data_IF_700093721803
#
_entry.id   IF_700093721803
#
_cell.length_a   1.000
_cell.length_b   1.000
_cell.length_c   1.000
_cell.angle_alpha   90.00
_cell.angle_beta   90.00
_cell.angle_gamma   90.00
#
_symmetry.space_group_name_H-M   'P 1'
#
loop_
_entity.id
_entity.type
_entity.pdbx_description
1 polymer ?
#
# COMPACT_ATOMS: atom_id res chain seq x y z
N UNK A 1 -20.26 -12.46 0.37
CA UNK A 1 -20.29 -13.46 -0.35
C UNK A 1 -19.97 -15.11 -0.16
N UNK A 2 -19.21 -15.37 0.53
CA UNK A 2 -18.85 -16.80 0.64
C UNK A 2 -19.89 -17.92 1.32
N UNK A 3 -20.66 -16.95 2.31
CA UNK A 3 -21.73 -17.48 2.78
C UNK A 3 -23.21 -17.99 2.03
N UNK A 4 -23.18 -17.29 0.95
CA UNK A 4 -24.54 -17.06 -0.10
C UNK A 4 -23.79 -17.53 -1.58
N UNK A 5 -22.42 -18.35 -1.73
CA UNK A 5 -22.14 -18.39 -3.08
C UNK A 5 -20.82 -19.61 -3.09
N UNK A 6 -20.51 -19.90 -1.52
CA UNK A 6 -19.15 -20.44 -1.44
C UNK A 6 -17.70 -20.01 -1.79
N UNK A 7 -17.75 -18.69 -2.82
CA UNK A 7 -16.86 -17.82 -2.88
C UNK A 7 -16.73 -16.63 -2.29
N UNK A 8 -15.29 -16.34 -2.23
CA UNK A 8 -14.81 -14.86 -1.70
C UNK A 8 -15.34 -13.64 -2.77
N UNK A 9 -15.61 -14.39 -3.60
CA UNK A 9 -15.87 -12.93 -5.06
C UNK A 9 -16.15 -13.98 -6.52
N UNK A 10 -17.26 -13.76 -7.01
CA UNK A 10 -18.26 -13.80 -7.88
C UNK A 10 -17.84 -13.73 -9.45
N UNK A 11 -17.77 -14.15 -10.53
CA UNK A 11 -17.35 -13.70 -11.74
C UNK A 11 -18.61 -12.45 -12.28
N UNK A 12 -19.77 -13.29 -12.10
CA UNK A 12 -20.90 -11.58 -12.27
C UNK A 12 -20.66 -10.66 -11.42
N UNK A 13 -19.96 -11.09 -9.91
CA UNK A 13 -19.82 -9.26 -9.15
C UNK A 13 -18.32 -8.72 -9.92
N UNK A 14 -17.49 -9.30 -10.36
CA UNK A 14 -16.48 -9.32 -11.16
C UNK A 14 -17.03 -8.22 -12.73
N UNK A 15 -17.94 -8.84 -13.24
CA UNK A 15 -18.54 -8.58 -14.63
C UNK A 15 -18.99 -7.26 -14.12
N UNK A 16 -19.53 -7.04 -13.04
CA UNK A 16 -21.00 -5.39 -13.03
C UNK A 16 -19.43 -4.61 -12.30
N UNK A 17 -18.71 -4.74 -11.79
CA UNK A 17 -17.19 -4.15 -11.38
C UNK A 17 -16.76 -3.42 -12.76
N UNK A 18 -16.33 -4.49 -13.55
CA UNK A 18 -15.69 -3.57 -14.73
C UNK A 18 -16.59 -2.87 -15.36
N UNK A 19 -17.97 -2.97 -15.95
CA UNK A 19 -19.26 -2.50 -16.32
C UNK A 19 -19.35 -1.16 -15.61
N UNK A 20 -18.52 -1.30 -14.16
CA UNK A 20 -19.11 0.50 -13.21
C UNK A 20 -17.75 1.18 -13.22
N UNK A 21 -17.89 2.54 -13.50
CA UNK A 21 -17.16 3.97 -13.40
C UNK A 21 -15.97 3.58 -12.15
N UNK A 22 -17.02 3.41 -11.29
CA UNK A 22 -15.93 3.10 -9.98
C UNK A 22 -16.47 1.82 -8.75
N UNK A 23 -16.05 1.30 -7.84
CA UNK A 23 -16.30 0.14 -6.96
C UNK A 23 -16.21 0.92 -5.73
N UNK A 24 -17.34 1.12 -4.83
CA UNK A 24 -16.71 1.45 -3.38
C UNK A 24 -16.66 -0.12 -2.47
N UNK A 25 -15.65 -0.38 -1.91
CA UNK A 25 -15.62 -1.13 -1.06
C UNK A 25 -15.26 -1.32 0.26
N UNK A 26 -16.57 -1.71 1.01
CA UNK A 26 -16.05 -1.95 2.47
C UNK A 26 -15.13 -2.57 2.85
N UNK A 27 -14.75 -2.98 4.30
CA UNK A 27 -13.33 -3.91 4.94
C UNK A 27 -13.83 -5.07 4.60
N UNK A 28 -12.52 -5.59 4.33
CA UNK A 28 -12.74 -7.37 4.10
C UNK A 28 -11.43 -7.89 5.24
N UNK A 29 -11.88 -8.86 5.26
CA UNK A 29 -10.97 -9.61 6.60
C UNK A 29 -12.20 -10.08 8.17
N UNK A 30 -11.46 -10.73 8.59
CA UNK A 30 -12.06 -10.76 9.57
C UNK A 30 -11.32 -11.08 11.06
N UNK A 31 -11.77 -11.39 12.13
CA UNK A 31 -10.60 -11.73 13.20
C UNK A 31 -10.33 -13.35 13.32
N UNK A 32 -8.87 -13.48 12.50
CA UNK A 32 -8.02 -14.27 12.50
C UNK A 32 -8.47 -16.02 13.24
N UNK A 33 -9.12 -15.57 14.30
CA UNK A 33 -9.20 -16.92 15.27
C UNK A 33 -10.76 -17.21 15.74
N UNK A 34 -12.01 -16.42 15.24
CA UNK A 34 -12.34 -16.09 15.27
C UNK A 34 -14.26 -16.72 14.55
N UNK A 35 -13.62 -15.61 13.31
CA UNK A 35 -14.18 -16.13 11.77
C UNK A 35 -13.81 -17.48 11.64
N UNK A 36 -15.42 -17.28 11.23
CA UNK A 36 -15.57 -18.91 10.61
C UNK A 36 -14.29 -19.35 9.19
N UNK A 37 -14.32 -17.99 8.50
CA UNK A 37 -13.70 -17.86 7.53
C UNK A 37 -12.45 -18.04 6.97
N UNK A 38 -11.96 -18.19 8.05
CA UNK A 38 -10.68 -18.56 8.00
C UNK A 38 -10.22 -20.27 8.44
N UNK A 39 -10.83 -20.99 8.64
CA UNK A 39 -11.26 -22.60 8.77
C UNK A 39 -11.05 -22.76 6.95
N UNK A 40 -11.99 -22.09 6.37
CA UNK A 40 -11.39 -22.46 4.86
C UNK A 40 -10.35 -22.25 4.18
N UNK A 41 -9.99 -22.87 3.21
CA UNK A 41 -8.37 -23.53 2.21
C UNK A 41 -8.50 -21.62 1.85
N UNK A 42 -7.01 -21.17 1.95
CA UNK A 42 -6.83 -20.24 1.44
C UNK A 42 -7.71 -19.29 0.40
N UNK A 43 -7.37 -19.90 -0.87
CA UNK A 43 -8.25 -19.49 -1.85
C UNK A 43 -9.75 -18.87 -1.79
N UNK A 44 -10.33 -19.26 -0.68
CA UNK A 44 -11.58 -19.33 -0.31
C UNK A 44 -11.82 -18.02 0.76
N UNK A 45 -10.97 -17.64 1.42
CA UNK A 45 -10.72 -16.99 2.18
C UNK A 45 -11.30 -15.37 2.11
N UNK A 46 -11.66 -14.56 2.84
CA UNK A 46 -12.11 -13.52 1.89
C UNK A 46 -10.76 -12.42 1.31
N UNK A 47 -9.67 -12.44 1.76
CA UNK A 47 -8.44 -11.61 1.33
C UNK A 47 -7.78 -12.30 0.13
N UNK A 48 -8.27 -13.41 -0.49
CA UNK A 48 -8.16 -14.16 -1.64
C UNK A 48 -9.25 -13.24 -2.69
N UNK A 49 -10.44 -12.86 -2.05
CA UNK A 49 -11.67 -12.23 -3.58
C UNK A 49 -11.21 -10.82 -3.32
N UNK A 50 -10.08 -9.94 -2.56
CA UNK A 50 -9.70 -8.93 -2.79
C UNK A 50 -8.67 -8.72 -3.68
N UNK A 51 -7.30 -10.18 -3.58
CA UNK A 51 -6.40 -10.17 -4.77
C UNK A 51 -7.11 -9.95 -6.09
N UNK A 52 -7.99 -11.05 -6.09
CA UNK A 52 -8.59 -11.71 -7.53
C UNK A 52 -9.61 -10.15 -8.19
N UNK A 53 -10.35 -9.47 -7.18
CA UNK A 53 -10.59 -8.20 -7.69
C UNK A 53 -9.71 -7.50 -8.53
N UNK A 54 -8.52 -6.80 -6.94
CA UNK A 54 -7.30 -6.10 -7.90
C UNK A 54 -6.56 -6.38 -9.07
N UNK A 55 -6.52 -7.89 -9.47
CA UNK A 55 -5.95 -8.45 -10.16
C UNK A 55 -7.18 -8.12 -11.59
N UNK A 56 -8.32 -8.34 -11.43
CA UNK A 56 -9.44 -8.73 -12.27
C UNK A 56 -9.80 -6.96 -13.43
N UNK A 57 -9.11 -5.92 -12.15
CA UNK A 57 -9.62 -4.84 -12.37
C UNK A 57 -8.25 -3.71 -12.77
N UNK A 58 -7.00 -4.48 -12.77
CA UNK A 58 -5.76 -3.89 -13.28
C UNK A 58 -5.22 -2.77 -12.11
N UNK A 59 -5.75 -3.17 -10.88
CA UNK A 59 -5.45 -1.72 -9.80
C UNK A 59 -4.21 -1.72 -9.27
N UNK A 60 -3.37 -1.34 -10.22
CA UNK A 60 -2.17 -1.16 -9.84
C UNK A 60 -1.36 -0.18 -8.81
N UNK A 61 -2.18 1.15 -8.34
CA UNK A 61 -1.88 2.10 -7.63
C UNK A 61 -2.47 1.93 -6.78
N UNK A 62 -2.18 2.36 -5.41
CA UNK A 62 -2.37 2.58 -4.11
C UNK A 62 -2.49 4.09 -3.73
N UNK A 63 -2.87 4.58 -4.05
CA UNK A 63 -2.79 6.62 -3.48
C UNK A 63 -3.72 6.15 -2.28
N UNK A 64 -2.64 6.29 -1.37
CA UNK A 64 -2.60 6.91 0.29
C UNK A 64 -2.54 8.25 0.83
N UNK A 65 -3.41 9.55 1.05
CA UNK A 65 -3.11 10.72 1.23
C UNK A 65 -2.92 10.42 2.85
N UNK A 66 -1.82 11.48 3.20
CA UNK A 66 -1.56 11.33 4.31
C UNK A 66 -1.71 12.82 4.60
N UNK A 67 -2.21 13.13 5.40
CA UNK A 67 -2.84 14.71 6.09
C UNK A 67 -3.02 15.01 7.27
N UNK A 68 -2.28 15.82 7.75
CA UNK A 68 -2.65 15.81 9.33
C UNK A 68 -3.34 16.99 9.37
N UNK A 69 -4.81 16.91 9.65
CA UNK A 69 -5.80 17.85 10.24
C UNK A 69 -5.90 18.32 11.05
N UNK A 70 -5.94 19.87 11.03
CA UNK A 70 -5.95 20.79 12.37
C UNK A 70 -6.48 20.53 13.91
N UNK A 71 -7.68 19.88 13.50
CA UNK A 71 -8.57 19.08 14.25
C UNK A 71 -7.85 17.85 15.09
N UNK A 72 -6.97 17.63 14.42
CA UNK A 72 -6.57 16.48 14.91
C UNK A 72 -5.27 15.68 15.56
N UNK A 73 -4.28 17.09 15.47
CA UNK A 73 -3.38 17.46 15.91
C UNK A 73 -2.97 17.05 17.85
N UNK A 74 -4.17 17.32 18.39
CA UNK A 74 -3.87 17.14 19.43
C UNK A 74 -3.84 14.98 20.00
N UNK A 75 -4.42 14.54 18.74
CA UNK A 75 -4.10 12.90 18.41
C UNK A 75 -2.81 12.17 18.09
N UNK A 76 -1.88 13.46 17.12
CA UNK A 76 -0.80 13.11 16.84
C UNK A 76 -0.10 13.01 17.76
N UNK A 77 0.50 11.05 17.29
CA UNK A 77 1.78 10.83 18.12
C UNK A 77 3.43 11.65 17.95
N UNK A 78 3.40 12.75 17.17
CA UNK A 78 4.22 12.76 16.99
C UNK A 78 4.31 14.22 17.87
N UNK A 79 5.68 14.68 18.48
CA UNK A 79 5.85 15.91 19.09
C UNK A 79 5.52 17.11 18.75
N UNK A 80 4.98 18.14 18.86
CA UNK A 80 4.68 19.51 18.42
C UNK A 80 5.20 19.89 17.52
N UNK A 81 6.84 20.35 17.96
CA UNK A 81 7.98 20.83 16.90
C UNK A 81 7.90 20.39 16.15
N UNK A 82 7.66 18.86 15.57
CA UNK A 82 8.19 17.89 14.73
C UNK A 82 7.23 18.30 13.93
N UNK A 83 5.70 18.17 14.05
CA UNK A 83 4.34 18.25 13.31
C UNK A 83 4.50 19.96 12.72
N UNK A 84 4.72 20.72 13.33
CA UNK A 84 4.63 21.99 13.06
C UNK A 84 3.13 22.77 12.61
N UNK A 85 3.21 22.95 11.36
CA UNK A 85 1.74 23.38 11.12
C UNK A 85 1.33 22.25 10.10
N UNK A 86 1.89 21.44 10.38
CA UNK A 86 1.07 19.93 9.87
C UNK A 86 1.79 19.20 8.73
N UNK A 87 1.71 18.00 8.26
CA UNK A 87 1.97 17.86 6.69
C UNK A 87 1.21 17.20 5.94
N UNK A 88 1.41 17.05 4.62
CA UNK A 88 0.62 16.53 3.71
C UNK A 88 1.56 16.03 3.17
N UNK A 89 1.03 14.51 2.79
CA UNK A 89 2.10 13.21 1.68
C UNK A 89 1.24 12.57 1.21
N UNK A 90 1.76 12.15 -0.03
CA UNK A 90 0.64 11.16 -1.10
C UNK A 90 1.68 9.86 -0.95
N UNK A 91 1.22 8.88 -0.01
CA UNK A 91 1.97 7.62 -0.55
C UNK A 91 1.38 6.93 -1.86
N UNK A 92 2.47 6.89 -2.93
CA UNK A 92 2.05 5.69 -4.20
C UNK A 92 2.57 4.42 -3.86
N UNK A 93 1.40 3.17 -3.86
CA UNK A 93 1.91 2.20 -3.64
C UNK A 93 1.92 1.05 -4.64
N UNK A 94 2.52 0.61 -5.27
CA UNK A 94 2.27 -0.36 -6.39
C UNK A 94 1.29 -1.24 -5.61
N UNK A 95 0.83 -2.24 -6.38
CA UNK A 95 -0.60 -3.15 -5.77
C UNK A 95 -0.66 -4.12 -6.32
N UNK A 96 -0.16 -4.72 -7.87
CA UNK A 96 -0.62 -5.90 -8.03
C UNK A 96 1.05 -6.77 -8.83
N UNK A 97 2.16 -6.01 -8.14
CA UNK A 97 3.49 -6.69 -8.33
C UNK A 97 4.24 -7.23 -6.77
N UNK A 98 5.41 -7.54 -6.75
CA UNK A 98 6.04 -7.91 -5.86
C UNK A 98 5.54 -9.21 -5.00
N UNK A 99 5.78 -9.60 -3.70
CA UNK A 99 5.55 -10.78 -3.02
C UNK A 99 4.42 -10.86 -2.70
N UNK A 100 2.98 -10.06 -2.80
CA UNK A 100 1.62 -10.74 -2.51
C UNK A 100 1.14 -11.79 -3.68
N UNK A 101 1.86 -11.26 -5.18
CA UNK A 101 1.52 -11.66 -6.51
C UNK A 101 2.40 -12.66 -7.16
N UNK A 102 4.07 -13.05 -6.27
CA UNK A 102 4.57 -14.59 -6.46
C UNK A 102 4.51 -15.82 -6.16
N UNK A 103 4.73 -16.34 -7.05
CA UNK A 103 4.49 -17.94 -6.54
C UNK A 103 5.30 -18.39 -4.95
N UNK A 104 4.62 -19.31 -4.83
CA UNK A 104 4.47 -19.64 -3.28
C UNK A 104 4.41 -21.24 -3.14
N UNK A 105 5.11 -21.80 -2.38
CA UNK A 105 5.51 -23.13 -1.76
C UNK A 105 5.98 -23.43 -0.36
N UNK A 106 5.70 -24.79 -0.12
CA UNK A 106 6.03 -25.20 1.37
C UNK A 106 6.19 -26.54 0.36
N UNK A 107 7.18 -27.24 0.82
CA UNK A 107 7.65 -28.43 0.78
C UNK A 107 8.80 -28.76 2.06
N UNK A 108 8.87 -30.19 1.82
CA UNK A 108 9.90 -30.69 2.73
C UNK A 108 10.98 -30.71 1.84
N UNK A 109 12.19 -30.56 2.23
CA UNK A 109 13.49 -30.67 2.01
C UNK A 109 14.40 -31.34 3.05
N UNK A 110 15.27 -31.94 2.85
CA UNK A 110 15.54 -32.68 3.64
C UNK A 110 15.42 -33.28 5.16
N UNK A 111 13.99 -33.43 5.06
CA UNK A 111 13.68 -33.94 6.01
C UNK A 111 12.98 -32.53 6.62
N UNK A 112 13.00 -31.16 6.42
CA UNK A 112 12.28 -29.82 6.76
C UNK A 112 11.88 -29.50 6.24
N UNK A 113 10.58 -28.80 6.48
CA UNK A 113 9.20 -28.21 5.93
C UNK A 113 9.96 -26.68 6.31
N UNK A 114 9.95 -26.34 4.49
CA UNK A 114 10.68 -25.05 4.28
C UNK A 114 9.30 -24.68 3.15
N UNK A 115 9.43 -23.22 3.23
CA UNK A 115 8.32 -22.54 3.14
C UNK A 115 9.17 -21.06 2.03
N UNK A 116 8.89 -20.91 0.95
CA UNK A 116 9.71 -19.97 -0.09
C UNK A 116 8.00 -19.32 -0.59
N UNK A 117 8.12 -18.00 -0.29
CA UNK A 117 7.96 -16.57 -1.33
C UNK A 117 8.54 -16.00 -1.93
N UNK A 118 8.24 -15.59 -3.72
CA UNK A 118 8.97 -15.67 -4.61
C UNK A 118 8.69 -13.60 -4.63
N UNK A 119 9.31 -13.02 -4.30
CA UNK A 119 9.01 -11.65 -4.99
C UNK A 119 10.21 -11.32 -6.65
N UNK A 120 8.98 -10.38 -7.10
CA UNK A 120 9.02 -10.13 -8.51
C UNK A 120 8.86 -9.24 -9.00
N UNK A 121 9.47 -7.89 -9.61
CA UNK A 121 8.82 -7.23 -10.57
C UNK A 121 9.16 -7.43 -11.44
N UNK A 122 8.51 -6.75 -12.86
CA UNK A 122 9.30 -6.29 -14.23
C UNK A 122 9.28 -4.79 -14.33
N UNK A 123 9.74 -4.44 -15.31
CA UNK A 123 10.34 -2.97 -15.68
C UNK A 123 8.46 -1.99 -16.17
N UNK A 124 8.00 -2.80 -16.33
CA UNK A 124 5.95 -2.47 -17.08
C UNK A 124 5.80 -1.87 -15.49
N UNK A 125 6.21 -2.94 -15.11
CA UNK A 125 5.27 -2.89 -13.70
C UNK A 125 5.74 -1.95 -12.51
N UNK A 126 7.16 -1.61 -12.61
CA UNK A 126 7.61 -0.02 -12.21
C UNK A 126 7.73 0.96 -12.83
N UNK A 127 7.48 1.10 -14.16
CA UNK A 127 7.67 2.33 -15.17
C UNK A 127 6.09 2.73 -14.65
N UNK A 128 4.76 1.93 -14.97
CA UNK A 128 3.61 2.68 -15.07
C UNK A 128 3.30 2.67 -13.32
N UNK A 129 3.72 2.68 -12.41
CA UNK A 129 3.43 3.18 -11.23
C UNK A 129 4.49 4.38 -11.42
N UNK A 130 5.56 4.51 -11.50
CA UNK A 130 6.74 5.35 -11.34
C UNK A 130 6.08 6.90 -12.33
N UNK A 131 5.47 6.70 -13.65
CA UNK A 131 4.90 7.34 -14.31
C UNK A 131 3.92 8.20 -13.58
N UNK A 132 2.81 7.33 -13.02
CA UNK A 132 1.40 8.04 -12.19
C UNK A 132 2.65 8.66 -10.59
N UNK A 133 3.78 8.09 -10.03
CA UNK A 133 4.11 8.91 -9.16
C UNK A 133 4.45 10.79 -9.13
N UNK A 134 5.11 10.27 -10.29
CA UNK A 134 5.78 11.92 -11.15
C UNK A 134 4.60 12.52 -11.85
N UNK A 135 3.49 12.16 -12.21
CA UNK A 135 2.48 12.59 -12.82
C UNK A 135 1.55 13.59 -11.64
N UNK A 136 1.65 13.00 -10.10
CA UNK A 136 0.90 13.19 -9.20
C UNK A 136 1.18 14.54 -8.52
N UNK A 137 3.05 14.37 -8.31
CA UNK A 137 3.84 15.35 -7.85
C UNK A 137 3.81 16.55 -8.93
N UNK A 138 3.76 16.70 -10.18
CA UNK A 138 3.86 17.79 -10.80
C UNK A 138 2.52 18.54 -10.38
N UNK A 139 1.38 17.94 -10.13
CA UNK A 139 0.09 18.23 -9.53
C UNK A 139 0.74 19.16 -7.98
N UNK A 140 1.85 18.65 -7.64
CA UNK A 140 1.51 19.15 -6.02
C UNK A 140 3.19 19.77 -5.90
N UNK A 141 3.60 19.29 -4.70
CA UNK A 141 4.93 20.14 -4.24
C UNK A 141 6.54 19.82 -5.61
N UNK A 142 5.97 19.05 -6.26
CA UNK A 142 7.40 18.40 -7.21
C UNK A 142 8.63 18.07 -7.10
N UNK A 143 8.34 17.02 -5.96
CA UNK A 143 9.36 16.17 -4.94
C UNK A 143 8.66 14.63 -5.09
N UNK A 144 9.71 13.74 -5.39
CA UNK A 144 9.51 12.27 -5.63
C UNK A 144 10.47 11.48 -4.17
N UNK A 145 9.92 10.89 -3.55
CA UNK A 145 10.85 10.39 -2.65
C UNK A 145 10.75 8.44 -2.58
N UNK A 146 11.53 7.77 -4.28
CA UNK A 146 11.15 6.89 -3.88
C UNK A 146 11.75 5.69 -2.89
N UNK A 147 11.31 5.20 -2.46
CA UNK A 147 11.45 4.24 -1.29
C UNK A 147 12.03 2.92 -1.50
N UNK A 148 13.25 2.06 -1.43
CA UNK A 148 13.34 0.51 -1.92
C UNK A 148 13.69 -0.26 -1.03
N UNK A 149 14.65 -1.38 -1.26
CA UNK A 149 15.31 -2.14 -0.57
C UNK A 149 16.91 -2.19 -1.35
N UNK A 150 17.51 -1.54 -2.41
CA UNK A 150 18.26 -1.97 -3.08
C UNK A 150 19.78 -1.74 -2.57
N UNK A 151 19.77 -2.24 -1.06
CA UNK A 151 21.18 -2.35 -1.00
C UNK A 151 21.37 -4.18 -0.63
N UNK A 152 20.10 -4.77 -1.00
CA UNK A 152 19.70 -6.29 -0.79
C UNK A 152 19.17 -6.76 -1.67
N UNK A 153 18.08 -6.40 -2.40
CA UNK A 153 17.27 -6.70 -3.39
C UNK A 153 17.56 -6.19 -4.55
N UNK A 154 17.86 -7.33 -5.81
CA UNK A 154 17.73 -7.45 -7.18
C UNK A 154 16.43 -6.59 -7.75
N UNK A 155 15.31 -6.97 -7.19
CA UNK A 155 13.96 -6.31 -8.00
C UNK A 155 14.08 -4.89 -7.45
N UNK A 156 14.53 -4.44 -6.33
CA UNK A 156 14.62 -2.75 -5.69
C UNK A 156 15.76 -1.74 -6.75
N UNK A 157 16.59 -2.96 -7.42
CA UNK A 157 17.67 -2.60 -7.99
C UNK A 157 17.10 -1.88 -9.60
N UNK A 158 16.43 -2.93 -10.18
CA UNK A 158 15.68 -2.70 -11.00
C UNK A 158 14.73 -1.48 -10.98
N UNK A 159 13.91 -1.67 -9.72
CA UNK A 159 12.93 -0.19 -9.35
C UNK A 159 14.18 1.19 -9.42
N UNK A 160 15.09 1.10 -8.84
CA UNK A 160 16.14 1.95 -9.20
C UNK A 160 16.01 2.97 -10.44
N UNK A 161 16.19 1.70 -11.45
CA UNK A 161 16.83 2.29 -12.49
C UNK A 161 15.64 2.59 -13.39
N UNK A 162 14.76 2.31 -13.02
CA UNK A 162 13.67 2.63 -14.33
C UNK A 162 13.20 3.69 -13.63
N UNK A 163 12.60 3.48 -12.12
CA UNK A 163 12.37 4.96 -11.54
C UNK A 163 13.30 6.35 -12.25
N UNK A 164 14.66 5.94 -12.34
CA UNK A 164 16.06 7.22 -12.69
C UNK A 164 15.01 7.52 -14.02
N UNK A 165 14.61 6.43 -15.18
CA UNK A 165 14.47 6.18 -16.75
C UNK A 165 13.47 7.51 -16.74
N UNK A 166 11.99 7.38 -16.01
CA UNK A 166 11.07 7.78 -15.95
C UNK A 166 11.43 9.07 -15.48
N UNK A 167 11.88 9.79 -14.52
CA UNK A 167 12.43 10.54 -13.85
C UNK A 167 12.91 11.88 -14.89
N UNK A 168 13.18 11.10 -16.09
CA UNK A 168 14.19 12.59 -17.59
C UNK A 168 12.54 12.60 -18.05
N UNK A 169 11.84 12.26 -18.05
CA UNK A 169 10.87 12.71 -18.92
C UNK A 169 9.75 14.29 -17.91
N UNK A 170 10.90 13.84 -16.29
CA UNK A 170 10.05 14.92 -15.42
C UNK A 170 10.41 15.98 -15.25
N UNK A 171 11.91 17.05 -15.56
CA UNK A 171 12.80 17.78 -15.35
C UNK A 171 12.39 18.87 -14.19
N UNK A 172 10.77 19.02 -14.20
CA UNK A 172 10.41 20.04 -13.16
C UNK A 172 10.27 19.09 -11.73
N UNK A 173 10.31 17.50 -11.57
CA UNK A 173 10.02 16.97 -10.50
C UNK A 173 11.56 16.51 -10.34
N UNK A 174 11.60 17.18 -8.76
CA UNK A 174 13.26 16.45 -8.24
C UNK A 174 12.91 15.15 -7.83
N UNK A 175 13.98 14.50 -7.37
CA UNK A 175 13.47 13.13 -6.95
C UNK A 175 14.65 12.78 -5.98
N UNK A 176 14.34 11.51 -5.23
CA UNK A 176 15.67 10.70 -4.42
C UNK A 176 15.12 9.43 -3.77
N UNK A 177 16.25 8.75 -3.86
CA UNK A 177 16.87 7.30 -3.46
C UNK A 177 15.98 6.82 -2.16
N UNK A 178 15.49 6.46 -1.40
CA UNK A 178 15.76 6.22 0.26
C UNK A 178 15.14 4.89 0.54
N UNK A 179 15.98 4.32 0.80
CA UNK A 179 16.08 2.75 2.16
C UNK A 179 15.30 2.82 2.54
N UNK A 180 14.02 1.66 2.57
CA UNK A 180 12.94 1.32 3.68
C UNK A 180 13.46 1.85 5.41
N UNK A 181 14.31 1.34 5.65
CA UNK A 181 14.97 2.21 6.71
C UNK A 181 14.69 3.23 7.07
N UNK A 182 16.18 3.55 6.20
CA UNK A 182 16.13 5.64 6.35
C UNK A 182 14.39 6.07 6.26
N UNK A 183 13.47 5.51 5.29
CA UNK A 183 11.91 6.15 5.16
C UNK A 183 11.80 6.51 6.51
N UNK A 184 11.44 4.94 6.77
CA UNK A 184 11.25 4.87 8.51
C UNK A 184 11.00 5.73 9.15
N UNK A 185 12.28 6.25 9.61
CA UNK A 185 12.96 7.02 10.39
C UNK A 185 13.00 8.76 9.82
N UNK A 186 12.82 8.63 8.81
CA UNK A 186 13.08 10.00 8.26
C UNK A 186 11.76 10.86 8.40
N UNK A 187 10.52 9.31 7.96
CA UNK A 187 9.12 9.85 8.56
C UNK A 187 8.64 10.24 10.00
N UNK A 188 9.45 9.90 11.25
CA UNK A 188 9.02 10.41 12.85
C UNK A 188 9.87 11.64 12.86
N UNK A 189 11.08 11.62 12.34
CA UNK A 189 12.07 12.66 12.10
C UNK A 189 11.11 14.11 11.54
N UNK A 190 11.48 13.99 10.55
CA UNK A 190 10.25 15.17 10.12
C UNK A 190 9.89 14.88 8.52
N UNK A 191 8.66 14.35 8.84
CA UNK A 191 7.12 13.99 7.79
C UNK A 191 7.35 14.94 6.87
N UNK A 192 7.55 16.41 7.11
CA UNK A 192 6.95 17.60 6.07
C UNK A 192 7.83 17.37 4.93
N UNK A 193 9.21 16.58 4.84
CA UNK A 193 10.42 16.84 3.86
C UNK A 193 9.25 16.25 2.87
N UNK A 194 8.64 15.18 2.88
CA UNK A 194 8.07 14.21 2.11
C UNK A 194 6.74 15.07 1.43
N UNK A 195 6.93 14.86 -0.54
CA UNK A 195 5.56 15.34 -1.11
C UNK A 195 5.06 14.09 -1.53
N UNK A 196 5.41 13.39 -2.61
CA UNK A 196 4.83 12.23 -3.38
C UNK A 196 6.08 10.88 -2.54
N UNK A 197 5.49 10.08 -1.98
CA UNK A 197 6.40 8.42 -1.42
C UNK A 197 6.08 7.47 -2.66
N UNK A 198 7.15 7.33 -3.38
CA UNK A 198 6.43 6.35 -4.27
C UNK A 198 7.16 4.86 -3.74
N UNK A 199 6.44 3.97 -3.67
CA UNK A 199 7.01 2.81 -3.13
C UNK A 199 6.60 1.27 -3.62
N UNK A 200 7.34 -0.10 -3.65
CA UNK A 200 6.46 -1.31 -3.92
C UNK A 200 5.73 -1.58 -3.06
N UNK A 201 5.01 -2.74 -3.18
CA UNK A 201 4.01 -3.34 -2.43
C UNK A 201 4.05 -4.16 -1.05
N UNK A 202 5.52 -4.39 -0.82
CA UNK A 202 5.88 -4.73 0.38
C UNK A 202 5.99 -3.53 1.15
N UNK A 203 6.62 -2.84 1.31
CA UNK A 203 7.21 -1.88 2.11
C UNK A 203 6.65 -0.96 2.70
N UNK A 204 5.51 -0.30 2.13
CA UNK A 204 4.55 0.19 2.61
C UNK A 204 4.02 0.15 4.27
N UNK A 205 3.56 -1.56 4.35
CA UNK A 205 3.03 -2.38 5.34
C UNK A 205 4.13 -2.24 6.41
N UNK A 206 5.37 -2.43 6.50
CA UNK A 206 6.64 -2.25 7.50
C UNK A 206 6.68 -0.75 7.99
N UNK A 207 6.87 -0.07 7.02
CA UNK A 207 7.48 1.53 7.42
C UNK A 207 5.65 2.76 7.79
N UNK A 208 4.70 2.09 7.27
CA UNK A 208 3.51 3.22 7.45
C UNK A 208 2.39 2.58 8.41
N UNK A 209 2.45 1.23 8.72
CA UNK A 209 1.47 0.89 9.64
C UNK A 209 1.98 1.18 10.75
N UNK A 210 2.76 1.33 11.65
CA UNK A 210 3.37 1.32 12.76
C UNK A 210 2.40 2.57 13.81
N UNK A 211 3.27 3.68 12.54
CA UNK A 211 2.90 5.28 13.31
C UNK A 211 1.85 6.28 13.05
N UNK A 212 2.37 6.71 11.24
CA UNK A 212 1.85 7.56 10.58
C UNK A 212 0.05 7.22 10.29
N UNK A 213 -0.32 6.16 10.14
CA UNK A 213 -1.52 5.60 10.31
C UNK A 213 -1.70 4.73 11.32
N UNK A 214 -1.29 5.40 12.49
CA UNK A 214 -1.87 5.51 14.06
C UNK A 214 -3.14 6.73 13.86
N UNK A 215 -2.99 7.73 12.67
CA UNK A 215 -3.74 8.14 12.52
C UNK A 215 -5.35 7.79 12.30
N UNK A 216 -5.36 7.15 11.59
CA UNK A 216 -6.37 6.15 11.48
C UNK A 216 -7.31 5.42 12.30
N UNK A 217 -5.86 5.13 13.43
CA UNK A 217 -6.47 4.07 14.29
C UNK A 217 -6.92 4.93 15.71
N UNK A 218 -7.04 6.19 15.86
CA UNK A 218 -6.61 7.27 17.66
C UNK A 218 -8.41 7.87 17.16
N UNK A 219 -8.89 7.38 16.55
CA UNK A 219 -10.32 7.99 16.82
C UNK A 219 -10.71 7.14 18.11
N UNK A 220 -11.05 7.37 18.91
CA UNK A 220 -11.64 6.54 20.16
C UNK A 220 -12.95 6.29 20.00
N UNK A 221 -13.85 5.13 19.89
CA UNK A 221 -15.18 5.18 19.66
C UNK A 221 -16.02 6.10 19.92
N UNK A 222 -15.45 7.17 20.84
CA UNK A 222 -16.48 8.28 21.39
C UNK A 222 -16.17 9.44 20.70
N UNK A 223 -15.45 9.49 19.96
CA UNK A 223 -15.04 10.70 19.06
C UNK A 223 -15.82 10.85 17.57
N UNK A 224 -16.14 9.72 17.19
CA UNK A 224 -17.20 9.72 15.95
C UNK A 224 -18.55 10.06 16.02
N UNK A 225 -19.00 11.38 15.62
CA UNK A 225 -20.36 11.46 15.38
C UNK A 225 -21.31 10.17 15.05
N UNK A 226 -22.24 9.90 15.77
CA UNK A 226 -23.49 9.16 15.53
C UNK A 226 -23.69 8.52 14.05
N UNK A 227 -23.50 9.65 13.37
CA UNK A 227 -24.04 9.56 12.24
C UNK A 227 -22.74 8.69 11.08
N UNK A 228 -21.73 8.82 11.58
CA UNK A 228 -20.65 7.63 10.63
C UNK A 228 -20.14 6.23 11.17
N UNK A 229 -20.83 5.97 12.01
CA UNK A 229 -20.95 4.55 12.61
C UNK A 229 -20.76 3.82 10.92
N UNK A 230 -20.50 2.72 10.99
CA UNK A 230 -20.46 1.74 9.54
C UNK A 230 -21.47 0.77 10.14
N UNK A 231 -22.24 0.58 9.66
CA UNK A 231 -23.80 -0.40 9.88
C UNK A 231 -23.11 -1.58 9.55
#
# INVERSE_FOLDING_TARGET
>A
SIDATGVPLTDDAIAAAKASDAVLMGSIGGNTSTSPWYKLAPELRPEAGLLKLRKSLNLFANLRPAYLYEELKAACPLRDDIIGTGFDMMIMRELTGGLYFGARKTEEVDGVTTATDTLTYNENEIRRIAKRGFDIAMKRRKKVTSVDKANVLDSSRLWRKIVEEVAKDYPEVTYEHMLVDNCAMQLVKDPKQFDVILTENMIPNSVYMSRVAGLHRILPEKALPTRLQPF
#
